data_IF_484070068804
#
_entry.id   IF_484070068804
#
_cell.length_a   1.000
_cell.length_b   1.000
_cell.length_c   1.000
_cell.angle_alpha   90.00
_cell.angle_beta   90.00
_cell.angle_gamma   90.00
#
_symmetry.space_group_name_H-M   'P 1'
#
loop_
_entity.id
_entity.type
_entity.pdbx_description
1 polymer ?
#
# COMPACT_ATOMS: atom_id res chain seq x y z
N UNK A 1 16.03 19.75 -3.64
CA UNK A 1 16.24 20.99 -4.84
C UNK A 1 15.28 21.78 -5.20
N UNK A 2 15.43 23.01 -5.16
CA UNK A 2 13.98 23.62 -5.66
C UNK A 2 13.90 23.02 -7.06
N UNK A 3 12.58 23.10 -7.46
CA UNK A 3 12.24 22.74 -8.59
C UNK A 3 12.44 23.67 -10.24
N UNK A 4 12.34 24.93 -9.77
CA UNK A 4 12.34 25.89 -10.24
C UNK A 4 13.71 26.97 -10.82
N UNK A 5 14.30 26.27 -9.78
CA UNK A 5 16.30 26.77 -10.17
C UNK A 5 16.74 25.60 -11.18
N UNK A 6 16.08 24.11 -11.11
CA UNK A 6 16.98 23.27 -11.71
C UNK A 6 16.33 22.93 -13.38
N UNK A 7 15.16 23.90 -13.61
CA UNK A 7 14.13 23.80 -15.20
C UNK A 7 15.43 24.78 -15.53
N UNK A 8 15.45 25.99 -14.69
CA UNK A 8 16.34 27.50 -15.63
C UNK A 8 17.62 26.94 -16.03
N UNK A 9 18.36 25.66 -14.99
CA UNK A 9 19.10 25.31 -15.01
C UNK A 9 19.59 24.58 -16.95
N UNK A 10 18.61 23.69 -16.61
CA UNK A 10 18.25 23.14 -18.35
C UNK A 10 18.44 23.63 -18.87
N UNK A 11 17.09 24.85 -19.07
CA UNK A 11 17.27 25.82 -20.49
C UNK A 11 18.54 26.19 -20.85
N UNK A 12 19.37 26.72 -19.54
CA UNK A 12 20.34 27.70 -19.62
C UNK A 12 21.34 26.98 -20.86
N UNK A 13 21.42 25.93 -20.10
CA UNK A 13 22.64 24.73 -20.48
C UNK A 13 22.37 24.24 -21.58
N UNK A 14 21.10 23.96 -22.12
CA UNK A 14 20.26 23.47 -23.34
C UNK A 14 20.70 24.76 -24.68
N UNK A 15 20.46 25.71 -24.24
CA UNK A 15 20.35 26.68 -25.42
C UNK A 15 21.98 27.26 -25.06
N UNK A 16 22.85 27.15 -24.62
CA UNK A 16 24.22 26.99 -24.20
C UNK A 16 25.11 25.91 -25.14
N UNK A 17 24.47 24.71 -24.65
CA UNK A 17 24.79 23.22 -25.71
C UNK A 17 24.90 23.50 -27.03
N UNK A 18 23.58 24.10 -27.51
CA UNK A 18 22.86 24.34 -29.44
C UNK A 18 23.69 25.25 -29.70
N UNK A 19 24.37 26.54 -29.07
CA UNK A 19 24.72 27.58 -29.63
C UNK A 19 26.74 27.61 -29.86
N UNK A 20 27.01 26.64 -28.70
CA UNK A 20 28.26 26.70 -28.84
C UNK A 20 29.02 25.34 -29.37
N UNK A 21 28.07 24.23 -29.26
CA UNK A 21 28.51 23.13 -29.12
C UNK A 21 29.57 22.44 -28.42
N UNK A 22 29.60 23.30 -27.43
CA UNK A 22 30.91 22.71 -26.60
C UNK A 22 30.69 21.56 -25.91
N UNK A 23 31.46 20.60 -25.63
CA UNK A 23 31.45 19.54 -24.21
C UNK A 23 31.32 19.87 -22.74
N UNK A 24 31.58 20.90 -22.40
CA UNK A 24 31.33 21.29 -21.63
C UNK A 24 29.59 21.50 -21.20
N UNK A 25 29.01 22.19 -21.99
CA UNK A 25 27.46 22.82 -21.90
C UNK A 25 26.61 21.27 -22.02
N UNK A 26 27.22 20.47 -22.61
CA UNK A 26 26.66 19.21 -23.15
C UNK A 26 26.34 18.13 -21.70
N UNK A 27 27.70 18.72 -20.63
CA UNK A 27 27.97 17.47 -19.92
C UNK A 27 27.02 18.28 -18.60
N UNK A 28 27.04 19.59 -18.72
CA UNK A 28 26.18 19.89 -17.55
C UNK A 28 24.62 20.07 -17.69
N UNK A 29 24.09 20.16 -18.66
CA UNK A 29 23.15 20.38 -19.46
C UNK A 29 22.38 18.15 -18.80
N UNK A 30 23.80 17.50 -19.60
CA UNK A 30 23.53 15.70 -18.48
C UNK A 30 23.14 16.08 -17.31
N UNK A 31 24.07 16.28 -16.27
CA UNK A 31 23.43 16.49 -15.19
C UNK A 31 22.29 17.43 -14.24
N UNK A 32 22.19 18.24 -14.86
CA UNK A 32 21.13 19.01 -14.88
C UNK A 32 19.50 18.47 -14.78
N UNK A 33 19.76 17.36 -15.88
CA UNK A 33 18.61 16.35 -16.50
C UNK A 33 18.87 15.19 -15.51
N UNK A 34 19.27 14.95 -15.57
CA UNK A 34 20.01 13.63 -14.07
C UNK A 34 19.31 14.22 -13.21
N UNK A 35 19.56 15.45 -12.34
CA UNK A 35 18.71 15.89 -11.05
C UNK A 35 17.27 15.82 -11.34
N UNK A 36 17.10 16.22 -12.77
CA UNK A 36 15.89 16.17 -12.98
C UNK A 36 14.58 15.03 -13.28
N UNK A 37 15.35 14.10 -13.16
CA UNK A 37 14.82 12.62 -13.72
C UNK A 37 14.75 12.56 -15.12
N UNK A 38 15.05 13.51 -15.70
CA UNK A 38 14.42 13.15 -16.88
C UNK A 38 16.06 12.61 -17.65
N UNK A 39 15.49 11.49 -17.81
CA UNK A 39 16.77 9.88 -17.88
C UNK A 39 16.97 10.37 -19.39
N UNK A 40 16.41 9.77 -20.26
CA UNK A 40 16.25 9.93 -21.34
C UNK A 40 16.87 11.14 -22.48
N UNK A 41 17.05 12.06 -21.41
CA UNK A 41 17.35 13.78 -21.84
C UNK A 41 19.02 13.49 -21.87
N UNK A 42 18.86 13.20 -19.97
CA UNK A 42 20.56 13.42 -19.62
C UNK A 42 21.09 12.16 -20.73
N UNK A 43 20.87 10.76 -21.25
CA UNK A 43 22.10 10.06 -21.88
C UNK A 43 21.82 11.00 -23.49
N UNK A 44 21.06 11.30 -23.84
CA UNK A 44 21.71 11.66 -25.39
C UNK A 44 22.50 12.83 -25.27
N UNK A 45 22.23 13.90 -23.73
CA UNK A 45 23.61 15.11 -23.38
C UNK A 45 24.59 14.22 -23.38
N UNK A 46 24.82 13.22 -22.72
CA UNK A 46 25.84 12.56 -22.36
C UNK A 46 26.63 12.40 -23.45
N UNK A 47 25.84 11.20 -24.76
CA UNK A 47 26.23 10.44 -26.04
C UNK A 47 26.80 12.07 -26.91
N UNK A 48 26.29 13.03 -26.65
CA UNK A 48 26.87 14.15 -27.66
C UNK A 48 27.97 14.99 -26.47
N UNK A 49 28.27 14.72 -25.83
CA UNK A 49 29.19 15.20 -24.83
C UNK A 49 30.44 13.82 -25.11
N UNK A 50 29.99 12.61 -25.06
CA UNK A 50 31.05 11.43 -25.57
C UNK A 50 31.30 11.53 -26.99
N UNK A 51 30.98 11.96 -27.89
CA UNK A 51 30.93 12.31 -29.80
C UNK A 51 32.15 12.82 -29.70
N UNK A 52 32.66 14.25 -29.06
CA UNK A 52 33.78 15.42 -28.93
C UNK A 52 35.21 14.64 -28.86
N UNK A 53 36.42 14.36 -29.37
CA UNK A 53 37.87 13.79 -29.33
C UNK A 53 38.17 14.49 -28.00
N UNK A 54 37.63 15.42 -27.47
CA UNK A 54 38.05 15.67 -25.98
C UNK A 54 37.10 16.22 -25.45
N UNK A 55 36.41 15.15 -24.66
CA UNK A 55 35.19 15.63 -24.18
C UNK A 55 35.65 15.91 -22.65
N UNK A 56 34.56 16.78 -22.01
CA UNK A 56 34.26 17.22 -20.90
C UNK A 56 33.09 16.89 -20.10
N UNK A 57 33.40 16.13 -18.91
CA UNK A 57 35.01 15.79 -17.99
C UNK A 57 35.57 14.63 -18.75
N UNK A 58 36.68 14.30 -18.03
CA UNK A 58 36.94 12.98 -18.75
C UNK A 58 36.16 11.88 -19.27
N UNK A 59 36.71 11.47 -20.32
CA UNK A 59 35.74 10.51 -20.80
C UNK A 59 35.35 9.00 -20.17
N UNK A 60 36.31 8.48 -19.11
CA UNK A 60 35.86 7.66 -18.06
C UNK A 60 34.77 8.38 -17.33
N UNK A 61 34.35 9.56 -16.72
CA UNK A 61 33.67 9.86 -15.79
C UNK A 61 32.03 10.18 -17.10
N UNK A 62 31.74 10.07 -18.18
CA UNK A 62 31.01 10.17 -19.16
C UNK A 62 30.41 9.20 -18.92
N UNK A 63 31.05 7.69 -18.95
CA UNK A 63 30.57 6.76 -19.36
C UNK A 63 30.41 5.74 -17.89
N UNK A 64 31.16 6.15 -16.70
CA UNK A 64 30.22 5.59 -15.64
C UNK A 64 28.61 6.32 -15.24
N UNK A 65 28.67 7.56 -15.67
CA UNK A 65 27.50 8.62 -15.78
C UNK A 65 26.26 7.75 -16.43
N UNK A 66 27.16 7.50 -17.58
CA UNK A 66 25.99 6.51 -19.00
C UNK A 66 25.78 5.16 -18.35
N UNK A 67 26.39 4.78 -17.51
CA UNK A 67 26.18 3.00 -16.90
C UNK A 67 25.52 2.98 -16.25
N UNK A 68 25.64 4.51 -15.00
CA UNK A 68 24.01 4.61 -14.40
C UNK A 68 22.99 4.73 -14.67
N UNK A 69 22.85 5.66 -15.83
CA UNK A 69 21.80 5.91 -16.15
C UNK A 69 21.20 4.46 -16.81
N UNK A 70 21.95 4.02 -17.92
CA UNK A 70 21.34 2.59 -18.23
C UNK A 70 21.36 1.49 -17.39
N UNK A 71 21.90 1.46 -15.87
CA UNK A 71 21.30 0.37 -15.04
C UNK A 71 19.69 1.39 -14.30
N UNK A 72 19.55 2.54 -14.47
CA UNK A 72 18.47 3.15 -14.15
C UNK A 72 17.34 2.41 -15.05
N UNK A 73 17.37 2.93 -16.38
CA UNK A 73 16.75 2.29 -17.27
C UNK A 73 16.28 0.49 -17.32
N UNK A 74 17.22 0.23 -17.04
CA UNK A 74 17.17 -1.64 -17.64
C UNK A 74 16.05 -2.07 -16.03
N UNK A 75 16.00 -1.07 -15.01
CA UNK A 75 15.26 -1.34 -13.79
C UNK A 75 13.98 -0.93 -14.16
N UNK A 76 13.77 0.20 -14.42
CA UNK A 76 12.46 0.76 -14.92
C UNK A 76 11.30 0.25 -15.80
N UNK A 77 11.92 -0.69 -16.75
CA UNK A 77 11.68 -0.94 -18.26
C UNK A 77 12.01 -2.44 -18.56
N UNK A 78 12.16 -2.81 -17.70
CA UNK A 78 12.05 -4.61 -17.88
C UNK A 78 10.70 -5.04 -17.47
N UNK A 79 10.15 -6.02 -18.04
CA UNK A 79 9.29 -6.08 -17.42
C UNK A 79 9.19 -7.68 -16.92
N UNK A 80 10.42 -7.94 -17.42
CA UNK A 80 11.34 -9.42 -16.73
C UNK A 80 12.10 -9.28 -15.51
N UNK A 81 12.50 -7.83 -15.38
CA UNK A 81 12.89 -7.92 -13.79
C UNK A 81 12.30 -7.40 -12.57
N UNK A 82 12.58 -7.49 -11.76
CA UNK A 82 11.48 -7.02 -10.21
C UNK A 82 11.46 -6.21 -10.49
N UNK A 83 10.70 -5.00 -9.78
CA UNK A 83 11.01 -3.73 -9.63
C UNK A 83 10.81 -3.28 -8.29
N UNK A 84 11.11 -2.39 -7.18
CA UNK A 84 10.69 -1.87 -5.84
C UNK A 84 9.52 -0.61 -6.47
N UNK A 85 8.51 -1.09 -5.33
CA UNK A 85 7.32 -0.99 -5.36
C UNK A 85 6.91 0.14 -4.21
N UNK A 86 7.80 -0.07 -3.41
CA UNK A 86 7.55 0.12 -1.72
C UNK A 86 9.07 0.32 -1.39
N UNK A 87 9.30 1.22 -0.46
CA UNK A 87 10.32 1.45 0.42
C UNK A 87 10.11 2.38 1.35
N UNK A 88 11.15 1.49 2.98
CA UNK A 88 11.27 2.31 4.17
C UNK A 88 12.35 1.67 4.57
N UNK A 89 13.18 2.34 5.59
CA UNK A 89 14.04 2.38 6.88
C UNK A 89 13.64 2.29 7.68
N UNK A 90 14.31 1.56 8.82
CA UNK A 90 13.10 1.26 10.30
C UNK A 90 14.59 0.31 11.07
N UNK A 91 14.92 0.77 12.48
CA UNK A 91 15.19 -0.69 12.75
C UNK A 91 14.49 -1.90 13.01
N UNK A 92 14.83 -3.34 12.06
CA UNK A 92 14.03 -4.40 12.22
C UNK A 92 14.25 -5.07 13.31
N UNK A 93 15.16 -5.43 13.10
CA UNK A 93 16.01 -6.19 14.54
C UNK A 93 16.35 -5.71 16.06
N UNK A 94 16.34 -4.42 16.09
CA UNK A 94 15.93 -3.87 17.23
C UNK A 94 17.52 -3.80 17.64
N UNK A 95 18.64 -3.86 16.85
CA UNK A 95 19.94 -3.49 17.13
C UNK A 95 20.62 -1.91 17.17
N UNK A 96 19.66 -1.22 16.77
CA UNK A 96 19.96 0.28 16.43
C UNK A 96 20.49 0.55 15.15
N UNK A 97 20.88 -0.15 14.38
CA UNK A 97 21.24 0.34 13.44
C UNK A 97 19.95 0.27 11.92
N UNK A 98 19.48 1.04 11.29
CA UNK A 98 18.66 0.76 10.34
C UNK A 98 18.90 -0.17 9.31
N UNK A 99 17.90 -0.76 9.04
CA UNK A 99 17.78 -1.42 8.01
C UNK A 99 16.98 -1.55 6.90
N UNK A 100 17.02 -1.16 5.07
CA UNK A 100 16.23 -1.10 4.33
C UNK A 100 15.16 -2.15 4.26
N UNK A 101 14.26 -1.93 3.97
CA UNK A 101 13.41 -3.05 3.72
C UNK A 101 12.13 -2.30 2.14
N UNK A 102 11.91 -2.94 1.72
CA UNK A 102 10.84 -2.59 0.73
C UNK A 102 10.43 -3.99 -0.07
N UNK A 103 8.93 -4.00 -0.73
CA UNK A 103 8.75 -4.40 -1.40
C UNK A 103 8.86 -4.32 -3.15
N UNK A 104 9.21 -6.03 -3.75
CA UNK A 104 9.61 -5.96 -4.85
C UNK A 104 8.61 -6.90 -6.20
N UNK A 105 8.25 -5.99 -6.77
CA UNK A 105 7.43 -7.01 -8.06
C UNK A 105 7.61 -6.75 -9.50
N UNK A 106 6.89 -7.76 -10.01
CA UNK A 106 6.84 -7.74 -11.70
C UNK A 106 5.72 -6.89 -12.31
N UNK A 107 5.83 -5.97 -12.93
CA UNK A 107 5.01 -4.84 -13.65
C UNK A 107 4.21 -5.95 -14.83
N UNK A 108 2.96 -5.84 -14.74
CA UNK A 108 2.24 -6.31 -15.76
C UNK A 108 2.22 -5.14 -16.92
N UNK A 109 2.57 -5.98 -18.09
CA UNK A 109 2.06 -5.09 -19.43
C UNK A 109 0.82 -4.28 -19.32
N UNK A 110 0.92 -2.54 -19.66
CA UNK A 110 -0.46 -2.05 -20.04
C UNK A 110 -1.53 -2.14 -18.77
N UNK A 111 -0.96 -2.80 -17.72
CA UNK A 111 -1.82 -2.79 -16.28
C UNK A 111 -1.10 -2.09 -15.12
N UNK A 112 -1.66 -1.54 -14.31
CA UNK A 112 -1.09 -0.97 -12.74
C UNK A 112 -1.26 -2.44 -11.94
N UNK A 113 -1.20 -3.18 -12.12
CA UNK A 113 -1.43 -4.64 -11.63
C UNK A 113 0.05 -5.20 -11.65
N UNK A 114 0.35 -5.71 -10.84
CA UNK A 114 2.01 -6.11 -9.86
C UNK A 114 1.67 -7.95 -9.54
N UNK A 115 2.65 -8.15 -10.15
CA UNK A 115 2.94 -9.62 -9.94
C UNK A 115 4.13 -10.46 -8.95
N UNK A 116 4.20 -11.31 -7.77
CA UNK A 116 5.32 -11.60 -7.10
C UNK A 116 5.66 -10.81 -6.25
N UNK A 117 4.54 -10.11 -5.56
CA UNK A 117 4.96 -9.00 -4.68
C UNK A 117 5.97 -9.71 -3.38
N UNK A 118 7.22 -9.57 -3.72
CA UNK A 118 8.09 -9.86 -1.84
C UNK A 118 8.43 -8.89 -1.39
N UNK A 119 8.30 -9.13 -0.22
CA UNK A 119 9.30 -8.67 0.68
C UNK A 119 10.45 -8.57 1.17
N UNK A 120 11.57 -7.88 1.10
CA UNK A 120 12.87 -7.74 1.07
C UNK A 120 13.13 -6.95 2.01
N UNK A 121 14.19 -7.59 3.66
CA UNK A 121 14.51 -6.52 3.91
C UNK A 121 15.88 -7.36 4.40
N UNK A 122 17.03 -6.03 4.08
CA UNK A 122 18.13 -5.81 4.05
C UNK A 122 19.07 -5.20 5.54
N UNK A 123 19.60 -5.74 5.78
CA UNK A 123 20.15 -5.30 7.38
C UNK A 123 21.11 -4.51 7.12
N UNK A 124 21.06 -3.36 7.58
CA UNK A 124 22.17 -2.19 7.51
C UNK A 124 23.32 -2.74 7.76
N UNK A 125 23.88 -3.19 9.23
CA UNK A 125 25.05 -3.74 10.09
C UNK A 125 25.60 -4.96 8.98
N UNK A 126 25.01 -5.84 8.55
CA UNK A 126 25.81 -7.03 7.69
C UNK A 126 25.48 -7.08 6.37
N UNK A 127 24.74 -6.14 5.85
CA UNK A 127 23.87 -6.21 4.22
C UNK A 127 23.41 -7.68 3.95
N UNK A 128 23.06 -7.96 4.87
CA UNK A 128 22.20 -9.98 4.46
C UNK A 128 20.78 -9.50 4.45
N UNK A 129 20.65 -9.84 2.60
CA UNK A 129 18.83 -9.64 2.56
C UNK A 129 18.28 -10.99 3.22
N UNK A 130 17.24 -11.00 3.51
CA UNK A 130 16.09 -12.03 3.93
C UNK A 130 15.19 -11.20 2.79
N UNK A 131 14.27 -12.55 1.90
CA UNK A 131 13.58 -12.14 1.25
C UNK A 131 12.28 -13.36 1.81
N UNK A 132 10.78 -12.86 1.87
CA UNK A 132 9.93 -13.43 2.12
C UNK A 132 8.67 -13.13 1.02
N UNK A 133 8.02 -14.31 0.90
CA UNK A 133 6.97 -14.31 -0.29
C UNK A 133 5.66 -14.37 0.81
N UNK A 134 4.63 -13.92 -0.19
CA UNK A 134 3.23 -14.05 0.16
C UNK A 134 2.46 -15.04 -0.29
N UNK A 135 1.25 -15.46 0.36
CA UNK A 135 0.24 -16.30 -0.11
C UNK A 135 -0.20 -16.04 -0.97
N UNK A 136 -0.88 -14.87 -1.10
CA UNK A 136 -1.42 -13.93 -2.28
C UNK A 136 -0.34 -12.34 -2.51
N UNK A 137 0.43 -13.50 -3.27
CA UNK A 137 1.36 -12.10 -3.81
C UNK A 137 1.23 -11.17 -5.29
N UNK A 138 0.07 -10.52 -5.62
CA UNK A 138 -0.62 -10.04 -6.68
C UNK A 138 -1.34 -9.09 -6.50
N UNK A 139 -1.77 -8.15 -7.18
CA UNK A 139 -2.55 -7.10 -6.84
C UNK A 139 -2.18 -5.69 -7.27
N UNK A 140 -2.67 -4.42 -6.62
CA UNK A 140 -2.52 -2.91 -6.71
C UNK A 140 -1.99 -2.51 -5.87
N UNK A 141 -1.59 -1.39 -5.72
CA UNK A 141 -1.41 -0.09 -4.48
C UNK A 141 0.04 -0.87 -3.91
N UNK A 142 0.60 -1.67 -3.29
CA UNK A 142 1.21 -2.14 -2.66
C UNK A 142 1.91 -1.19 -1.48
N UNK A 143 1.56 -0.94 -0.10
CA UNK A 143 2.07 -0.41 1.11
C UNK A 143 3.25 -1.27 1.86
N UNK A 144 3.69 -0.38 2.50
CA UNK A 144 5.04 -0.62 3.33
C UNK A 144 4.73 0.34 4.50
N UNK A 145 4.65 0.07 5.42
CA UNK A 145 4.46 0.90 7.00
C UNK A 145 5.31 0.31 7.97
N UNK A 146 6.77 0.83 8.59
CA UNK A 146 7.13 0.69 9.70
C UNK A 146 6.42 1.06 11.43
N UNK A 147 6.24 0.57 12.18
CA UNK A 147 5.86 1.17 13.24
C UNK A 147 5.74 -0.58 14.90
N UNK A 148 5.84 -0.05 15.96
CA UNK A 148 5.26 -0.81 16.92
C UNK A 148 4.28 -1.58 17.55
N UNK A 149 4.02 -2.43 16.73
CA UNK A 149 2.81 -3.32 16.79
C UNK A 149 2.74 -3.91 18.20
N UNK A 150 4.02 -4.66 18.25
CA UNK A 150 4.79 -5.63 19.57
C UNK A 150 4.64 -5.37 21.06
N UNK A 151 4.79 -3.66 21.35
CA UNK A 151 5.08 -3.10 22.27
C UNK A 151 6.92 -3.51 23.18
N UNK A 152 7.85 -4.11 21.43
CA UNK A 152 8.93 -4.32 21.74
C UNK A 152 10.02 -3.42 21.70
N UNK A 153 9.00 -2.01 21.26
CA UNK A 153 9.73 -0.53 20.67
C UNK A 153 10.86 -1.02 19.71
N UNK A 154 11.05 -2.22 19.07
CA UNK A 154 11.30 -2.21 17.34
C UNK A 154 10.04 -2.10 16.45
N UNK A 155 10.61 -1.92 15.05
CA UNK A 155 9.58 -1.45 14.19
C UNK A 155 9.52 -2.90 13.49
N UNK A 156 7.74 -3.42 13.52
CA UNK A 156 7.21 -3.98 12.70
C UNK A 156 7.09 -3.91 11.06
N UNK A 157 6.39 -4.61 10.88
CA UNK A 157 6.47 -4.81 9.08
C UNK A 157 4.81 -4.79 8.61
N UNK A 158 4.17 -3.84 8.33
CA UNK A 158 2.98 -4.01 7.80
C UNK A 158 3.27 -3.92 6.35
N UNK A 159 2.51 -4.71 5.55
CA UNK A 159 2.33 -4.10 4.07
C UNK A 159 1.06 -4.86 3.68
N UNK A 160 0.13 -4.27 2.58
CA UNK A 160 -1.00 -4.08 2.84
C UNK A 160 -0.54 -3.88 0.91
N UNK A 161 -1.89 -4.83 0.04
CA UNK A 161 -2.02 -5.31 -1.52
C UNK A 161 -3.33 -4.33 -1.67
N UNK A 162 -4.21 -3.94 -2.28
CA UNK A 162 -5.40 -4.55 -2.71
C UNK A 162 -5.52 -5.60 -4.08
N UNK A 163 -6.32 -6.04 -3.72
CA UNK A 163 -6.95 -7.27 -4.76
C UNK A 163 -7.63 -6.67 -6.14
N UNK A 164 -8.23 -5.61 -6.17
CA UNK A 164 -8.67 -4.86 -7.09
C UNK A 164 -10.28 -5.00 -7.66
N UNK A 165 -11.26 -6.16 -6.65
CA UNK A 165 -12.51 -6.54 -6.87
C UNK A 165 -13.12 -5.01 -6.01
N UNK A 166 -14.12 -5.53 -7.19
CA UNK A 166 -15.59 -4.36 -6.65
C UNK A 166 -15.86 -4.42 -5.03
N UNK A 167 -15.37 -5.25 -4.14
CA UNK A 167 -15.08 -5.53 -2.79
C UNK A 167 -14.62 -4.30 -2.12
N UNK A 168 -13.25 -3.94 -2.77
CA UNK A 168 -12.54 -3.49 -2.20
C UNK A 168 -11.47 -3.91 -1.25
N UNK A 169 -11.20 -5.28 -1.53
CA UNK A 169 -10.76 -6.45 -0.34
C UNK A 169 -9.10 -5.89 -0.47
N UNK A 170 -8.37 -6.21 0.73
CA UNK A 170 -7.14 -6.43 0.87
C UNK A 170 -6.93 -7.19 1.44
N UNK A 171 -5.29 -8.04 0.77
CA UNK A 171 -4.20 -8.77 1.18
C UNK A 171 -3.11 -7.65 2.44
N UNK A 172 -3.24 -8.23 3.94
CA UNK A 172 -2.54 -7.99 4.32
C UNK A 172 -1.71 -8.73 5.46
N UNK A 173 -0.51 -8.57 5.67
CA UNK A 173 0.70 -9.42 6.41
C UNK A 173 1.26 -8.23 7.69
N UNK A 174 1.49 -8.85 8.84
CA UNK A 174 2.26 -8.15 9.35
C UNK A 174 3.55 -9.29 9.87
N UNK A 175 4.74 -8.65 9.71
CA UNK A 175 5.90 -9.33 10.17
C UNK A 175 6.90 -8.93 11.67
N UNK A 176 6.93 -9.04 12.28
CA UNK A 176 7.92 -8.91 13.80
C UNK A 176 9.41 -9.85 13.94
N UNK A 177 10.13 -9.19 14.16
CA UNK A 177 11.36 -9.76 15.23
C UNK A 177 11.13 -9.80 16.71
N UNK A 178 10.91 -11.36 16.63
CA UNK A 178 10.41 -11.68 18.04
C UNK A 178 11.92 -13.10 18.20
N UNK A 179 12.61 -12.37 19.25
CA UNK A 179 13.32 -13.27 19.75
C UNK A 179 14.57 -13.91 18.63
N UNK A 180 14.68 -12.65 17.48
CA UNK A 180 15.90 -12.97 16.50
C UNK A 180 15.49 -13.19 15.37
N UNK A 181 13.65 -14.22 15.64
CA UNK A 181 13.35 -14.63 14.07
C UNK A 181 12.17 -13.45 13.86
N UNK A 182 12.07 -13.28 12.04
CA UNK A 182 11.29 -13.08 11.75
C UNK A 182 10.00 -13.62 11.89
N UNK A 183 8.89 -13.09 12.60
CA UNK A 183 7.55 -14.10 12.16
C UNK A 183 6.35 -13.91 11.83
N UNK A 184 5.76 -14.28 10.46
CA UNK A 184 4.59 -13.62 10.39
C UNK A 184 3.69 -13.72 11.41
N UNK A 185 2.89 -12.47 12.12
CA UNK A 185 2.07 -12.59 13.13
C UNK A 185 0.51 -11.90 13.33
N UNK A 186 0.24 -11.66 11.60
CA UNK A 186 -1.04 -11.14 11.17
C UNK A 186 -0.92 -12.30 9.66
N UNK A 187 -2.29 -11.80 9.14
CA UNK A 187 -2.57 -12.32 8.11
C UNK A 187 -4.22 -11.81 7.45
N UNK A 188 -4.24 -11.55 6.56
CA UNK A 188 -5.89 -11.42 6.46
C UNK A 188 -6.88 -12.01 6.27
N UNK A 189 -5.95 -13.25 5.47
CA UNK A 189 -6.88 -14.92 4.81
C UNK A 189 -7.14 -14.89 6.18
N UNK A 190 -6.42 -15.54 7.35
CA UNK A 190 -6.49 -16.04 8.38
C UNK A 190 -7.84 -15.03 9.27
N UNK A 191 -7.29 -13.91 8.91
CA UNK A 191 -8.56 -12.56 9.64
C UNK A 191 -9.65 -13.48 9.23
N UNK A 192 -10.24 -12.79 8.32
CA UNK A 192 -11.69 -13.09 7.62
C UNK A 192 -11.79 -14.64 7.61
N UNK A 193 -11.42 -15.63 7.52
CA UNK A 193 -11.83 -17.15 7.80
C UNK A 193 -12.57 -16.82 8.98
N UNK A 194 -11.83 -16.52 10.33
CA UNK A 194 -12.10 -15.95 11.73
C UNK A 194 -13.62 -15.17 11.88
N UNK A 195 -13.76 -14.15 10.69
CA UNK A 195 -14.68 -13.13 10.45
C UNK A 195 -16.08 -13.40 9.65
N UNK A 196 -16.91 -14.33 10.31
CA UNK A 196 -18.24 -14.80 9.50
C UNK A 196 -19.77 -14.49 10.75
N UNK A 197 -19.83 -13.78 9.78
CA UNK A 197 -21.23 -13.04 10.08
C UNK A 197 -22.08 -13.04 9.16
N UNK A 198 -23.33 -13.09 9.67
CA UNK A 198 -24.83 -13.16 8.91
C UNK A 198 -24.96 -12.10 8.71
N UNK A 199 -25.92 -11.35 7.58
CA UNK A 199 -26.78 -10.10 7.49
C UNK A 199 -27.94 -10.80 7.09
N UNK A 200 -29.28 -10.34 7.84
CA UNK A 200 -30.87 -10.36 7.50
C UNK A 200 -31.34 -9.10 7.33
N UNK A 201 -32.25 -8.75 6.66
CA UNK A 201 -33.32 -7.72 6.58
C UNK A 201 -34.39 -7.92 7.72
N UNK A 202 -34.74 -7.62 8.21
CA UNK A 202 -35.87 -7.45 9.35
C UNK A 202 -36.94 -6.61 8.99
N UNK A 203 -38.33 -6.69 9.67
CA UNK A 203 -39.75 -6.12 9.33
C UNK A 203 -39.01 -4.69 10.05
N UNK A 204 -40.00 -3.53 10.20
CA UNK A 204 -40.03 -2.55 10.56
C UNK A 204 -38.49 -1.59 10.37
N UNK A 205 -38.13 -1.39 8.89
CA UNK A 205 -37.07 -1.38 8.65
C UNK A 205 -35.38 -1.57 9.14
N UNK A 206 -35.42 -3.03 9.60
CA UNK A 206 -34.33 -3.54 10.13
C UNK A 206 -33.13 -4.33 9.60
N UNK A 207 -31.90 -4.31 9.88
CA UNK A 207 -30.69 -5.81 9.79
C UNK A 207 -30.47 -5.95 10.86
N UNK A 208 -30.15 -7.02 11.07
CA UNK A 208 -29.32 -7.95 11.39
C UNK A 208 -27.96 -8.55 11.18
N UNK A 209 -26.94 -7.82 11.92
CA UNK A 209 -25.80 -8.20 11.50
C UNK A 209 -25.11 -9.45 12.72
N UNK A 210 -24.49 -10.09 12.52
CA UNK A 210 -24.77 -11.72 13.65
C UNK A 210 -23.85 -12.17 13.27
N UNK A 211 -22.51 -11.98 14.80
CA UNK A 211 -21.12 -12.60 14.63
C UNK A 211 -21.72 -14.10 15.52
N UNK A 212 -22.24 -15.40 14.42
CA UNK A 212 -22.50 -16.68 14.75
C UNK A 212 -21.21 -17.06 15.98
N UNK A 213 -20.21 -17.02 15.73
CA UNK A 213 -18.72 -17.46 16.58
C UNK A 213 -19.21 -17.02 18.02
N UNK A 214 -19.27 -15.48 18.17
CA UNK A 214 -19.52 -14.73 19.50
C UNK A 214 -21.33 -14.70 20.01
N UNK A 215 -22.03 -15.33 19.31
CA UNK A 215 -23.48 -15.42 19.72
C UNK A 215 -23.58 -13.43 19.62
N UNK A 216 -23.17 -13.22 18.93
CA UNK A 216 -23.22 -11.20 19.24
C UNK A 216 -23.99 -10.87 17.34
N UNK A 217 -25.08 -10.20 18.33
CA UNK A 217 -26.10 -9.67 17.33
C UNK A 217 -26.27 -7.98 17.32
N UNK A 218 -26.26 -7.16 16.47
CA UNK A 218 -26.17 -5.66 16.11
C UNK A 218 -27.40 -5.51 15.19
N UNK A 219 -28.50 -4.28 16.09
CA UNK A 219 -29.33 -3.99 14.88
C UNK A 219 -29.30 -2.90 14.57
N UNK A 220 -29.34 -2.40 12.81
CA UNK A 220 -29.08 -1.63 12.38
C UNK A 220 -30.72 -0.69 11.92
N UNK A 221 -30.34 0.02 11.85
CA UNK A 221 -31.70 0.80 11.51
C UNK A 221 -31.74 1.77 10.07
N UNK A 222 -32.36 0.87 9.56
CA UNK A 222 -32.07 1.32 7.78
C UNK A 222 -32.93 2.59 7.20
N UNK A 223 -33.54 3.41 8.37
CA UNK A 223 -33.92 4.30 7.80
C UNK A 223 -33.16 5.84 7.05
N UNK A 224 -32.38 5.49 7.38
CA UNK A 224 -31.17 6.26 6.81
C UNK A 224 -31.33 6.57 5.48
N UNK A 225 -31.72 5.33 4.83
CA UNK A 225 -31.44 5.12 3.30
C UNK A 225 -32.61 5.82 2.37
N UNK A 226 -33.67 5.87 3.08
CA UNK A 226 -34.42 7.09 2.57
C UNK A 226 -35.95 6.54 1.90
N UNK A 227 -37.22 6.75 1.83
CA UNK A 227 -38.35 6.20 1.38
C UNK A 227 -37.88 5.75 0.09
N UNK A 228 -37.30 5.88 -1.49
CA UNK A 228 -36.86 5.06 -2.41
C UNK A 228 -36.69 3.57 -2.34
N UNK A 229 -35.90 3.88 -1.34
CA UNK A 229 -35.22 2.66 -1.10
C UNK A 229 -35.37 1.51 0.03
N UNK A 230 -36.34 2.19 1.17
CA UNK A 230 -37.20 1.14 1.68
C UNK A 230 -39.00 1.21 1.19
N UNK A 231 -38.99 1.64 0.10
CA UNK A 231 -40.31 1.15 -0.59
C UNK A 231 -40.26 0.20 -1.60
N UNK A 232 -39.27 -0.32 -1.71
CA UNK A 232 -38.63 -1.19 -2.63
C UNK A 232 -38.88 -2.66 -1.97
N UNK A 233 -38.39 -2.90 -0.40
CA UNK A 233 -38.04 -3.77 0.26
C UNK A 233 -39.27 -3.89 1.16
N UNK A 234 -40.04 -2.65 2.06
CA UNK A 234 -41.15 -3.01 2.32
C UNK A 234 -42.34 -2.86 2.14
N UNK A 235 -43.11 -3.31 2.45
CA UNK A 235 -45.00 -2.97 2.36
C UNK A 235 -45.17 -1.66 3.62
N UNK A 236 -46.24 -1.09 3.03
CA UNK A 236 -46.42 0.27 3.65
C UNK A 236 -46.45 0.00 5.28
N UNK A 237 -46.72 -0.86 6.09
CA UNK A 237 -47.15 -1.52 7.17
C UNK A 237 -45.37 -1.67 7.68
N UNK A 238 -44.50 -1.50 6.77
CA UNK A 238 -43.14 -2.10 7.35
C UNK A 238 -42.47 -3.57 7.45
N UNK A 239 -43.73 -4.58 6.93
CA UNK A 239 -43.02 -6.16 6.84
C UNK A 239 -42.55 -5.92 5.40
N UNK A 240 -41.32 -6.98 5.30
CA UNK A 240 -40.63 -6.99 4.11
C UNK A 240 -41.32 -8.06 3.10
N UNK A 241 -41.06 -7.54 2.19
CA UNK A 241 -41.70 -7.88 1.01
C UNK A 241 -41.49 -9.60 0.38
N UNK A 242 -40.23 -10.00 0.85
CA UNK A 242 -39.67 -10.76 0.61
C UNK A 242 -38.69 -10.89 1.69
N UNK A 243 -37.87 -12.21 1.88
CA UNK A 243 -36.80 -12.35 2.49
C UNK A 243 -35.34 -11.93 2.17
N UNK A 244 -34.54 -11.21 2.68
CA UNK A 244 -33.54 -10.64 1.78
C UNK A 244 -31.91 -11.00 3.04
N UNK A 245 -31.22 -11.74 2.36
CA UNK A 245 -30.10 -11.96 2.95
C UNK A 245 -28.84 -10.63 2.62
N UNK A 246 -28.00 -10.52 3.15
CA UNK A 246 -26.43 -9.92 2.70
C UNK A 246 -25.35 -10.52 3.16
N UNK A 247 -24.20 -9.95 3.95
CA UNK A 247 -22.95 -10.56 4.11
C UNK A 247 -21.91 -9.67 4.67
N UNK A 248 -20.91 -10.17 5.36
CA UNK A 248 -19.74 -9.30 5.82
C UNK A 248 -18.99 -8.84 4.68
N UNK A 249 -18.11 -8.26 3.84
CA UNK A 249 -17.18 -8.68 2.91
C UNK A 249 -15.73 -8.71 3.81
N UNK A 250 -14.86 -9.40 2.85
CA UNK A 250 -13.26 -9.71 3.32
C UNK A 250 -13.25 -7.98 3.67
N UNK A 251 -11.57 -8.06 4.72
CA UNK A 251 -11.21 -6.76 5.17
C UNK A 251 -10.98 -6.04 3.80
N UNK A 252 -11.67 -5.13 3.84
CA UNK A 252 -11.46 -3.74 2.99
C UNK A 252 -10.31 -2.63 3.36
N UNK A 253 -9.92 -2.55 4.48
CA UNK A 253 -8.86 -1.37 4.93
C UNK A 253 -8.29 -2.04 6.24
N UNK A 254 -7.22 -1.91 7.05
CA UNK A 254 -6.37 -2.10 8.03
C UNK A 254 -5.54 -0.81 8.11
N UNK A 255 -5.45 0.07 9.39
CA UNK A 255 -5.03 0.92 9.40
C UNK A 255 -4.45 0.44 10.83
N UNK A 256 -2.92 0.81 11.13
CA UNK A 256 -2.04 1.29 12.26
C UNK A 256 -2.26 2.19 12.72
N UNK A 257 -3.14 2.44 14.19
CA UNK A 257 -3.89 3.40 14.99
C UNK A 257 -3.04 3.48 16.39
N UNK A 258 -2.71 4.54 16.95
CA UNK A 258 -1.94 4.51 18.38
C UNK A 258 -3.15 4.83 19.01
N UNK A 259 -4.19 4.37 19.22
CA UNK A 259 -5.31 5.36 19.95
C UNK A 259 -4.67 6.08 21.42
N UNK A 260 -3.56 5.25 22.11
CA UNK A 260 -3.62 5.73 23.68
C UNK A 260 -2.29 7.32 23.30
N UNK A 261 -1.23 6.98 21.89
CA UNK A 261 -0.11 7.84 22.01
C UNK A 261 1.15 7.36 23.09
N UNK A 262 1.10 5.97 23.05
CA UNK A 262 1.99 4.97 23.62
C UNK A 262 3.54 4.82 22.54
N UNK A 263 3.01 5.36 21.63
CA UNK A 263 3.99 4.63 20.94
C UNK A 263 3.65 3.21 20.21
N UNK A 264 2.56 2.63 20.73
CA UNK A 264 2.24 1.27 20.31
C UNK A 264 1.26 0.93 19.36
N UNK A 265 1.36 0.50 18.21
CA UNK A 265 0.62 0.66 17.59
C UNK A 265 -1.00 -0.52 17.65
N UNK A 266 -2.45 -0.43 17.64
CA UNK A 266 -3.11 -0.87 17.03
C UNK A 266 -3.38 -0.79 15.77
N UNK A 267 -4.59 -1.75 15.56
CA UNK A 267 -4.81 -2.11 14.32
C UNK A 267 -6.54 -1.99 13.99
N UNK A 268 -6.77 -0.87 13.47
CA UNK A 268 -8.26 -0.43 13.07
C UNK A 268 -8.35 -1.14 11.94
N UNK A 269 -9.72 -2.53 11.67
CA UNK A 269 -9.69 -3.23 10.78
C UNK A 269 -11.31 -2.77 9.93
N UNK A 270 -11.53 -3.28 8.58
CA UNK A 270 -13.17 -2.50 8.07
C UNK A 270 -12.97 -3.37 7.57
N UNK A 271 -14.47 -3.84 7.85
CA UNK A 271 -15.36 -4.86 6.97
C UNK A 271 -16.30 -3.91 6.68
N UNK A 272 -17.23 -4.76 5.17
CA UNK A 272 -17.95 -3.89 4.46
C UNK A 272 -19.33 -4.54 4.70
N UNK A 273 -20.14 -4.12 5.18
CA UNK A 273 -21.82 -4.93 5.00
C UNK A 273 -22.56 -4.48 4.39
N UNK A 274 -22.38 -5.70 3.11
CA UNK A 274 -23.46 -5.27 1.98
C UNK A 274 -25.15 -5.71 2.38
N UNK A 275 -25.68 -5.09 1.77
CA UNK A 275 -27.16 -5.55 1.65
C UNK A 275 -27.91 -6.30 0.53
N UNK A 276 -28.46 -5.71 -0.09
CA UNK A 276 -29.00 -6.94 -1.29
C UNK A 276 -28.09 -6.91 -2.11
N UNK A 277 -27.35 -5.95 -2.92
CA UNK A 277 -26.03 -6.34 -3.22
C UNK A 277 -24.63 -5.75 -3.02
N UNK A 278 -23.63 -5.99 -3.29
CA UNK A 278 -22.08 -6.15 -3.11
C UNK A 278 -22.05 -4.32 -3.04
N UNK A 279 -22.10 -3.43 -3.77
CA UNK A 279 -22.66 -2.20 -3.61
C UNK A 279 -23.94 -1.37 -2.70
N UNK A 280 -24.82 -2.23 -2.23
CA UNK A 280 -25.49 -1.62 -1.31
C UNK A 280 -24.90 -1.67 0.08
N UNK A 281 -24.08 -1.01 0.11
CA UNK A 281 -23.98 -0.66 1.48
C UNK A 281 -24.76 -0.32 2.42
N UNK A 282 -24.32 -0.86 4.04
CA UNK A 282 -24.98 -0.48 4.98
C UNK A 282 -24.29 -0.09 6.25
N UNK A 283 -23.29 -0.40 6.07
CA UNK A 283 -22.00 0.24 7.15
C UNK A 283 -21.06 -0.85 7.02
N UNK A 284 -20.02 -0.49 8.12
CA UNK A 284 -18.81 -1.75 8.38
C UNK A 284 -18.43 -2.18 9.59
N UNK A 285 -18.65 -3.55 9.56
CA UNK A 285 -18.05 -4.20 10.66
C UNK A 285 -16.60 -3.41 10.98
N UNK A 286 -16.15 -2.97 12.06
CA UNK A 286 -14.98 -2.24 12.59
C UNK A 286 -14.81 -2.63 14.18
N UNK A 287 -12.77 -3.29 14.00
CA UNK A 287 -12.61 -3.96 15.04
C UNK A 287 -11.29 -3.16 15.17
N UNK A 288 -11.16 -2.74 16.41
CA UNK A 288 -9.86 -2.31 17.13
C UNK A 288 -9.28 -3.65 17.32
N UNK A 289 -7.90 -4.27 17.07
CA UNK A 289 -7.00 -5.01 17.41
C UNK A 289 -6.02 -4.90 17.82
N UNK A 290 -5.17 -5.59 19.10
CA UNK A 290 -4.74 -4.95 20.15
C UNK A 290 -3.72 -6.37 19.96
N UNK A 291 -2.35 -5.90 19.71
CA UNK A 291 -1.40 -7.20 20.16
C UNK A 291 -1.35 -7.81 21.71
N UNK A 292 -1.66 -8.78 22.18
CA UNK A 292 -1.47 -9.59 23.82
C UNK A 292 -0.11 -9.93 23.71
N UNK A 293 0.28 -10.11 23.03
CA UNK A 293 1.96 -10.92 23.13
C UNK A 293 1.88 -12.45 22.24
N UNK A 294 0.77 -12.67 22.28
CA UNK A 294 0.69 -13.96 20.80
C UNK A 294 0.24 -13.56 19.67
N UNK A 295 -1.15 -13.46 19.78
CA UNK A 295 -1.95 -12.89 18.80
C UNK A 295 -2.63 -11.45 18.68
N UNK A 296 -2.96 -10.89 18.01
CA UNK A 296 -3.62 -9.75 17.56
C UNK A 296 -5.00 -10.50 18.42
N UNK A 297 -5.94 -9.50 19.59
CA UNK A 297 -7.14 -9.81 19.96
C UNK A 297 -7.71 -8.88 20.03
N UNK A 298 -9.51 -8.63 19.80
CA UNK A 298 -10.23 -7.99 19.29
C UNK A 298 -10.50 -6.95 20.75
N UNK A 299 -10.31 -6.19 21.41
CA UNK A 299 -10.27 -4.93 22.61
C UNK A 299 -11.35 -4.32 22.01
N UNK A 300 -12.03 -4.18 20.69
CA UNK A 300 -13.43 -3.54 20.68
C UNK A 300 -14.17 -3.90 19.32
N UNK A 301 -14.96 -3.89 19.31
CA UNK A 301 -16.23 -3.89 18.07
C UNK A 301 -17.15 -3.01 18.27
N UNK A 302 -17.11 -2.14 16.95
CA UNK A 302 -18.45 -1.72 16.97
C UNK A 302 -18.86 -1.83 15.04
N UNK A 303 -20.29 -1.40 14.94
CA UNK A 303 -21.10 -0.89 13.83
C UNK A 303 -20.47 -0.06 13.32
N UNK A 304 -20.08 0.82 12.36
CA UNK A 304 -20.45 2.11 11.74
C UNK A 304 -21.44 2.26 10.57
N UNK A 305 -22.56 3.11 10.76
CA UNK A 305 -23.35 3.10 9.73
C UNK A 305 -23.39 4.83 9.08
N UNK A 306 -24.09 4.97 7.91
CA UNK A 306 -23.75 6.44 7.57
C UNK A 306 -24.55 6.91 8.11
N UNK A 307 -24.45 8.74 8.18
CA UNK A 307 -25.65 9.70 8.04
C UNK A 307 -26.47 9.44 6.82
N UNK A 308 -27.82 10.06 7.48
CA UNK A 308 -28.99 10.15 6.76
C UNK A 308 -29.61 11.43 6.39
N UNK A 309 -30.42 11.71 5.72
CA UNK A 309 -31.36 12.92 5.49
C UNK A 309 -32.16 12.81 6.90
N UNK A 310 -33.07 13.60 7.72
CA UNK A 310 -33.97 13.69 8.17
C UNK A 310 -35.30 14.39 7.55
#
# INVERSE_FOLDING_TARGET
>A
MDTYLLRRAIDYYHTRAQETNDPYYWFFLADAQVRAGLINQARQSVDKALWFPNPFPLRQRLLEMKAKLNSDLTRENNPNSPSIVAAKRGDIDGDGIIDHVFLTAYKTPDSPFLKNITLSIQNGKTNHLQQIAFNNNAGYNPTLFLGDFTGNKVDDILVVIDTGGSGGAIYSYIFSNINGQMRQIFNSDTFNENSNYSVTYQDQYKAFVINQKLGEKYVLDLTYKGKNYLNDIYNENGDLKAPIEGWVNPLSGLYPVDFNRDGTYELESYQRIAGRYNADSLGYVLNVLKWNGQVFSTERRNIIIFGGEF
#
